data_IF_345408050463
#
_entry.id   IF_345408050463
#
_cell.length_a   1.000
_cell.length_b   1.000
_cell.length_c   1.000
_cell.angle_alpha   90.00
_cell.angle_beta   90.00
_cell.angle_gamma   90.00
#
_symmetry.space_group_name_H-M   'P 1'
#
loop_
_entity.id
_entity.type
_entity.pdbx_description
1 polymer ?
#
# COMPACT_ATOMS: atom_id res chain seq x y z
N UNK A 1 16.29 -0.56 -59.54
CA UNK A 1 16.08 0.42 -58.85
C UNK A 1 15.93 -0.22 -57.42
N UNK A 2 16.62 -0.66 -56.05
CA UNK A 2 16.74 -1.10 -55.01
C UNK A 2 16.33 0.03 -54.61
N UNK A 3 15.10 0.47 -53.79
CA UNK A 3 14.84 1.10 -52.92
C UNK A 3 15.61 1.05 -51.68
N UNK A 4 16.51 1.40 -51.15
CA UNK A 4 17.10 1.68 -50.25
C UNK A 4 16.05 1.34 -49.01
N UNK A 5 15.83 0.76 -47.82
CA UNK A 5 14.75 1.40 -46.83
C UNK A 5 15.94 1.11 -45.86
N UNK A 6 16.08 2.54 -45.54
CA UNK A 6 15.76 2.76 -44.11
C UNK A 6 15.12 2.81 -42.83
N UNK A 7 15.81 1.33 -42.19
CA UNK A 7 14.56 1.48 -40.66
C UNK A 7 15.30 2.19 -39.64
N UNK A 8 14.22 3.07 -38.63
CA UNK A 8 15.03 3.64 -37.37
C UNK A 8 14.99 2.55 -36.40
N UNK A 9 16.08 2.50 -35.98
CA UNK A 9 16.61 1.73 -34.45
C UNK A 9 15.51 1.88 -33.15
N UNK A 10 15.09 0.99 -32.70
CA UNK A 10 14.68 1.26 -31.68
C UNK A 10 15.19 1.77 -30.33
N UNK A 11 16.06 1.48 -30.55
CA UNK A 11 16.82 2.38 -29.44
C UNK A 11 18.62 3.35 -30.06
N UNK A 12 18.64 4.44 -29.50
CA UNK A 12 19.84 4.87 -30.19
C UNK A 12 20.77 4.18 -30.77
N UNK A 13 21.67 4.19 -32.14
CA UNK A 13 22.41 3.68 -32.69
C UNK A 13 22.89 4.31 -33.05
N UNK A 14 24.56 3.67 -33.65
CA UNK A 14 24.92 4.64 -34.71
C UNK A 14 25.05 3.93 -35.88
N UNK A 15 25.09 4.87 -37.00
CA UNK A 15 24.75 5.02 -38.52
C UNK A 15 25.83 4.45 -38.89
N UNK A 16 26.01 2.98 -39.53
CA UNK A 16 26.62 2.70 -40.42
C UNK A 16 26.82 3.41 -41.74
N UNK A 17 28.27 3.49 -42.53
CA UNK A 17 28.56 4.32 -43.60
C UNK A 17 27.99 3.11 -44.92
N UNK A 18 27.22 3.87 -45.94
CA UNK A 18 26.58 3.14 -47.02
C UNK A 18 27.71 2.01 -47.59
N UNK A 19 28.90 2.53 -47.41
CA UNK A 19 30.03 1.65 -48.03
C UNK A 19 31.05 0.61 -47.28
N UNK A 20 30.23 0.45 -46.09
CA UNK A 20 30.97 -0.36 -45.06
C UNK A 20 30.17 -2.07 -44.42
N UNK A 21 30.03 -2.80 -45.76
CA UNK A 21 29.14 -3.98 -45.54
C UNK A 21 29.83 -4.86 -44.42
N UNK A 22 30.81 -4.40 -43.67
CA UNK A 22 30.98 -5.28 -42.32
C UNK A 22 31.12 -4.00 -41.15
N UNK A 23 30.26 -2.94 -41.59
CA UNK A 23 30.10 -1.60 -40.04
C UNK A 23 29.19 -2.59 -39.33
N UNK A 24 29.44 -3.07 -38.03
CA UNK A 24 28.22 -3.78 -37.14
C UNK A 24 27.67 -2.17 -36.15
N UNK A 25 26.54 -1.77 -36.50
CA UNK A 25 25.34 -1.04 -35.67
C UNK A 25 26.18 -0.88 -34.04
N UNK A 26 26.60 -0.11 -33.59
CA UNK A 26 26.92 -0.11 -32.15
C UNK A 26 25.62 0.40 -31.39
N UNK A 27 25.86 0.02 -30.33
CA UNK A 27 24.29 0.69 -29.66
C UNK A 27 24.95 1.88 -28.36
N UNK A 28 24.22 2.87 -28.76
CA UNK A 28 24.31 3.81 -27.83
C UNK A 28 23.94 3.95 -26.20
N UNK A 29 22.72 3.16 -26.21
CA UNK A 29 22.25 2.75 -24.68
C UNK A 29 23.01 1.77 -24.19
N UNK A 30 23.52 1.97 -22.99
CA UNK A 30 24.18 0.68 -22.09
C UNK A 30 23.30 -0.09 -21.93
N UNK A 31 23.92 -1.09 -21.58
CA UNK A 31 22.86 -2.53 -21.58
C UNK A 31 22.28 -2.70 -22.84
N UNK A 32 21.60 -2.28 -23.44
CA UNK A 32 21.31 -2.36 -25.23
C UNK A 32 22.04 -3.05 -25.90
N UNK A 33 21.63 -4.05 -26.52
CA UNK A 33 22.48 -5.31 -27.37
C UNK A 33 21.83 -5.28 -28.92
N UNK A 34 22.48 -5.29 -29.98
CA UNK A 34 22.40 -5.65 -31.24
C UNK A 34 21.39 -6.69 -31.80
N UNK A 35 20.29 -6.68 -32.01
CA UNK A 35 19.68 -7.78 -32.83
C UNK A 35 19.30 -7.46 -33.88
N UNK A 36 19.94 -7.93 -35.17
CA UNK A 36 19.68 -8.13 -36.55
C UNK A 36 19.99 -6.63 -37.20
N UNK A 37 21.07 -5.80 -36.19
CA UNK A 37 20.62 -4.38 -36.94
C UNK A 37 20.37 -3.27 -36.36
N UNK A 38 18.92 -4.21 -35.60
CA UNK A 38 18.78 -2.28 -34.02
C UNK A 38 19.23 -2.55 -33.07
N UNK A 39 19.25 -1.95 -32.45
CA UNK A 39 19.48 -1.89 -30.73
C UNK A 39 18.22 -2.18 -29.94
N UNK A 40 18.15 -3.11 -29.42
CA UNK A 40 16.73 -3.07 -28.02
C UNK A 40 17.68 -3.44 -27.18
N UNK A 41 16.52 -2.99 -25.79
CA UNK A 41 16.79 -3.67 -24.78
C UNK A 41 16.39 -4.78 -24.20
N UNK A 42 16.92 -5.49 -23.13
CA UNK A 42 16.71 -6.75 -22.61
C UNK A 42 14.95 -7.18 -22.37
N UNK A 43 14.60 -8.33 -22.08
CA UNK A 43 13.00 -8.38 -22.10
C UNK A 43 13.00 -7.91 -20.46
N UNK A 44 11.16 -6.80 -20.45
CA UNK A 44 10.99 -6.23 -19.31
C UNK A 44 11.68 -5.03 -19.28
N UNK A 45 12.56 -4.33 -20.06
CA UNK A 45 13.48 -3.20 -19.74
C UNK A 45 13.24 -2.34 -21.08
N UNK A 46 13.37 -1.28 -20.52
CA UNK A 46 13.22 0.20 -21.90
C UNK A 46 13.96 1.06 -21.70
N UNK A 47 14.53 1.80 -22.66
CA UNK A 47 15.28 3.07 -22.84
C UNK A 47 14.72 3.66 -21.57
N UNK A 48 16.05 4.51 -20.91
CA UNK A 48 15.60 5.27 -19.71
C UNK A 48 16.74 5.92 -20.04
N UNK A 49 16.94 7.56 -20.73
CA UNK A 49 18.08 8.34 -21.35
C UNK A 49 19.06 7.12 -22.33
N UNK A 50 20.23 6.96 -21.79
CA UNK A 50 20.94 6.24 -22.02
C UNK A 50 21.17 5.34 -21.50
N UNK A 51 20.90 4.22 -21.33
CA UNK A 51 20.46 3.13 -20.11
C UNK A 51 19.14 2.50 -20.16
N UNK A 52 19.10 1.18 -20.34
CA UNK A 52 17.96 0.38 -20.43
C UNK A 52 17.98 0.41 -18.93
N UNK A 53 16.85 0.20 -18.64
CA UNK A 53 16.23 0.04 -17.14
C UNK A 53 14.66 -0.99 -17.32
N UNK A 54 14.88 -1.79 -16.03
CA UNK A 54 13.10 -2.35 -15.79
C UNK A 54 12.47 -1.03 -15.88
N UNK A 55 11.23 -2.19 -16.56
CA UNK A 55 10.06 -1.18 -16.89
C UNK A 55 9.32 -1.52 -15.36
N UNK A 56 8.10 -0.72 -15.24
CA UNK A 56 7.06 -0.77 -13.97
C UNK A 56 6.59 -2.03 -13.80
N UNK A 57 6.89 -2.76 -12.34
CA UNK A 57 6.53 -3.52 -11.59
C UNK A 57 7.78 -4.97 -11.99
N UNK A 58 9.03 -4.49 -12.29
CA UNK A 58 10.17 -5.23 -12.39
C UNK A 58 11.48 -4.98 -12.13
N UNK A 59 12.66 -5.26 -10.83
CA UNK A 59 13.36 -5.08 -11.28
C UNK A 59 14.75 -5.31 -11.53
N UNK A 60 15.64 -4.72 -11.30
CA UNK A 60 17.15 -5.69 -11.46
C UNK A 60 17.82 -6.42 -10.53
N UNK A 61 17.60 -7.53 -11.13
CA UNK A 61 18.12 -9.12 -10.02
C UNK A 61 19.85 -9.10 -10.10
N UNK A 62 20.24 -8.60 -11.50
CA UNK A 62 21.32 -8.70 -12.03
C UNK A 62 22.39 -8.08 -10.88
N UNK A 63 23.78 -8.28 -10.51
CA UNK A 63 24.58 -7.66 -9.88
C UNK A 63 25.55 -6.82 -11.39
N UNK A 64 25.39 -7.42 -12.61
CA UNK A 64 26.08 -6.91 -13.49
C UNK A 64 25.22 -6.61 -15.08
N UNK A 65 24.95 -5.35 -15.90
CA UNK A 65 24.02 -5.61 -16.45
C UNK A 65 22.34 -5.71 -15.95
N UNK A 66 21.36 -5.80 -17.14
CA UNK A 66 20.19 -5.53 -16.43
C UNK A 66 19.68 -7.04 -16.63
N UNK A 67 18.81 -7.30 -15.87
CA UNK A 67 17.84 -8.97 -15.66
C UNK A 67 16.99 -8.51 -15.12
N UNK A 68 15.59 -8.14 -15.87
CA UNK A 68 14.40 -7.71 -15.13
C UNK A 68 13.47 -8.58 -14.68
N UNK A 69 12.97 -8.84 -13.42
CA UNK A 69 12.49 -9.89 -12.14
C UNK A 69 11.50 -9.38 -12.18
N UNK A 70 10.14 -9.71 -12.01
CA UNK A 70 8.83 -9.37 -11.39
C UNK A 70 8.72 -9.13 -9.88
N UNK A 71 8.94 -7.42 -9.93
CA UNK A 71 8.06 -7.53 -8.24
C UNK A 71 7.24 -8.24 -7.61
N UNK A 72 7.94 -9.23 -6.34
CA UNK A 72 6.88 -9.51 -5.56
C UNK A 72 5.04 -8.84 -5.65
N UNK A 73 5.64 -7.57 -5.31
CA UNK A 73 4.55 -6.46 -5.07
C UNK A 73 5.06 -5.21 -5.75
N UNK A 74 3.46 -4.59 -6.13
CA UNK A 74 3.65 -3.58 -7.38
C UNK A 74 5.08 -2.19 -6.74
N UNK A 75 5.52 -2.37 -7.49
CA UNK A 75 6.76 -1.65 -7.78
C UNK A 75 6.99 -0.35 -8.90
N UNK A 76 8.09 0.44 -8.72
CA UNK A 76 8.31 1.20 -9.87
C UNK A 76 9.36 1.67 -10.13
N UNK A 77 10.76 2.38 -11.10
CA UNK A 77 11.56 2.73 -10.73
C UNK A 77 11.45 3.77 -10.58
N UNK A 78 12.35 3.98 -9.56
CA UNK A 78 12.69 6.05 -8.88
C UNK A 78 12.76 6.84 -9.92
N UNK A 79 11.60 8.35 -9.54
CA UNK A 79 11.89 9.50 -10.71
C UNK A 79 13.89 9.89 -10.80
N UNK A 80 14.73 9.64 -9.71
CA UNK A 80 16.22 10.16 -10.13
C UNK A 80 16.48 8.80 -11.18
N UNK A 81 17.09 9.51 -12.30
CA UNK A 81 18.08 8.40 -13.17
C UNK A 81 19.43 8.45 -13.01
N UNK A 82 19.55 8.79 -11.32
CA UNK A 82 21.49 8.63 -11.05
C UNK A 82 21.52 6.80 -10.70
N UNK A 83 20.37 6.28 -10.45
CA UNK A 83 20.16 5.19 -9.92
C UNK A 83 19.71 3.97 -10.65
N UNK A 84 19.76 3.12 -11.55
CA UNK A 84 19.10 2.41 -12.58
C UNK A 84 18.21 1.49 -11.85
N UNK A 85 18.81 1.40 -10.78
CA UNK A 85 18.29 -0.12 -9.91
C UNK A 85 17.57 0.29 -8.90
N UNK A 86 17.00 1.52 -8.82
CA UNK A 86 16.40 2.21 -7.44
C UNK A 86 15.24 2.57 -8.10
N UNK A 87 14.33 1.28 -7.09
CA UNK A 87 12.59 1.36 -7.21
C UNK A 87 12.07 1.94 -5.85
N UNK A 88 10.65 2.01 -6.22
CA UNK A 88 9.73 2.71 -4.91
C UNK A 88 8.20 1.44 -5.35
N UNK A 89 8.18 0.94 -4.17
CA UNK A 89 6.94 0.05 -3.77
C UNK A 89 6.17 1.12 -4.36
N UNK A 90 4.98 0.74 -4.96
CA UNK A 90 3.89 1.17 -5.52
C UNK A 90 2.18 1.01 -4.37
N UNK A 91 2.65 -0.53 -3.87
CA UNK A 91 1.32 -0.59 -3.34
C UNK A 91 1.20 -0.11 -1.44
N UNK A 92 0.42 -0.10 -1.09
CA UNK A 92 0.79 1.04 0.54
C UNK A 92 0.60 -0.23 1.19
N UNK A 93 1.88 0.69 2.26
CA UNK A 93 2.90 -0.52 3.18
C UNK A 93 4.23 -1.69 2.77
N UNK A 94 3.89 -1.66 1.58
CA UNK A 94 4.59 -2.36 1.33
C UNK A 94 6.24 -1.72 1.24
N UNK A 95 7.74 -2.17 1.27
CA UNK A 95 8.75 -2.01 1.63
C UNK A 95 9.69 -2.76 0.58
N UNK A 96 10.74 -2.15 0.31
CA UNK A 96 11.99 -2.84 -0.12
C UNK A 96 12.67 -3.95 0.48
N UNK A 97 13.08 -4.85 0.20
CA UNK A 97 13.64 -6.25 0.97
C UNK A 97 15.40 -5.73 0.47
N UNK A 98 15.93 -6.81 1.31
CA UNK A 98 17.52 -6.17 0.89
C UNK A 98 17.68 -7.12 -0.52
N UNK A 99 16.92 -7.50 -1.54
CA UNK A 99 17.07 -8.38 -2.64
C UNK A 99 16.67 -7.38 -3.60
N UNK A 100 16.04 -5.97 -3.31
CA UNK A 100 15.70 -4.99 -4.27
C UNK A 100 14.24 -5.41 -4.95
N UNK A 101 13.23 -6.07 -3.77
CA UNK A 101 12.01 -6.91 -4.34
C UNK A 101 11.08 -6.12 -3.43
N UNK A 102 10.23 -5.14 -3.90
CA UNK A 102 8.96 -5.00 -3.45
C UNK A 102 7.86 -6.11 -2.34
N UNK A 103 8.16 -6.01 -1.28
CA UNK A 103 7.18 -7.16 -0.27
C UNK A 103 6.27 -6.64 0.67
N UNK A 104 5.25 -7.32 1.25
CA UNK A 104 4.24 -6.45 2.01
C UNK A 104 5.17 -7.28 3.59
N UNK A 105 4.96 -6.60 4.67
CA UNK A 105 5.09 -7.16 6.18
C UNK A 105 4.56 -8.44 6.22
N UNK A 106 5.79 -8.75 7.37
CA UNK A 106 4.90 -10.15 7.75
C UNK A 106 3.32 -10.06 8.25
N UNK A 107 3.14 -11.51 7.73
CA UNK A 107 1.68 -11.87 8.19
C UNK A 107 0.51 -10.84 7.13
N UNK A 108 0.91 -10.21 6.15
CA UNK A 108 0.31 -9.60 5.30
C UNK A 108 0.35 -9.87 4.23
N UNK A 109 -0.62 -9.44 3.27
CA UNK A 109 -0.41 -10.01 1.75
C UNK A 109 -1.25 -8.74 0.64
N UNK A 110 -0.42 -8.76 -0.46
CA UNK A 110 -1.28 -7.46 -1.50
C UNK A 110 -2.78 -7.64 -1.63
N UNK A 111 -3.91 -6.38 -1.45
CA UNK A 111 -5.11 -7.14 -1.58
C UNK A 111 -5.60 -5.34 -2.38
N UNK A 112 -5.83 -4.84 -3.77
CA UNK A 112 -6.42 -4.19 -4.41
C UNK A 112 -5.13 -2.85 -4.22
N UNK A 113 -3.87 -2.84 -4.15
CA UNK A 113 -3.07 -1.89 -3.83
C UNK A 113 -2.20 -2.00 -3.04
N UNK A 114 -2.66 -2.60 -1.76
CA UNK A 114 -2.51 -2.51 -0.42
C UNK A 114 -2.34 -3.78 0.11
N UNK A 115 -1.15 -3.49 1.17
CA UNK A 115 -1.03 -4.34 2.12
C UNK A 115 -1.84 -4.57 3.06
N UNK A 116 -2.64 -6.00 3.35
CA UNK A 116 -3.79 -6.09 4.18
C UNK A 116 -3.22 -7.36 5.22
N UNK A 117 -3.35 -7.10 6.90
CA UNK A 117 -2.96 -8.32 7.29
C UNK A 117 -3.79 -9.97 7.21
N UNK A 118 -3.02 -10.50 7.23
CA UNK A 118 -3.76 -12.21 6.47
C UNK A 118 -4.58 -12.64 7.86
N UNK A 119 -4.88 -12.47 9.39
CA UNK A 119 -4.94 -12.74 10.46
C UNK A 119 -6.22 -11.57 10.69
N UNK A 120 -7.49 -12.57 11.21
CA UNK A 120 -8.54 -11.85 11.62
C UNK A 120 -8.60 -10.93 13.12
N UNK A 121 -8.60 -10.17 12.78
CA UNK A 121 -8.58 -9.63 14.31
C UNK A 121 -7.45 -8.28 14.74
N UNK A 122 -6.37 -8.67 13.48
CA UNK A 122 -4.90 -7.67 12.89
C UNK A 122 -5.39 -5.81 12.44
N UNK A 123 -4.40 -4.95 12.92
CA UNK A 123 -4.32 -4.17 11.66
C UNK A 123 -3.21 -3.47 11.46
N UNK A 124 -2.76 -2.87 10.24
CA UNK A 124 -1.64 -2.54 9.25
C UNK A 124 -1.17 -1.53 10.54
N UNK A 125 -0.24 -1.57 11.19
CA UNK A 125 0.92 -0.37 12.06
C UNK A 125 1.67 -0.23 11.62
N UNK A 126 2.19 0.92 10.97
CA UNK A 126 3.51 1.71 10.72
C UNK A 126 3.81 2.64 11.58
N UNK A 127 3.69 2.97 12.55
CA UNK A 127 4.66 3.25 13.84
C UNK A 127 6.04 2.83 13.78
N UNK A 128 6.52 1.80 12.96
CA UNK A 128 7.76 1.54 12.65
C UNK A 128 7.88 1.18 11.08
N UNK A 129 9.09 0.87 10.96
CA UNK A 129 9.19 0.59 9.25
C UNK A 129 10.49 -0.35 9.61
N UNK A 130 9.88 -1.63 8.73
CA UNK A 130 8.67 -1.97 7.77
C UNK A 130 7.51 -2.04 8.72
N UNK A 131 6.50 -1.36 8.19
CA UNK A 131 5.05 -1.74 9.14
C UNK A 131 4.62 -3.16 9.81
N UNK A 132 3.73 -3.50 10.25
CA UNK A 132 3.57 -4.90 11.13
C UNK A 132 2.01 -5.00 11.55
N UNK A 133 1.98 -6.33 11.53
CA UNK A 133 0.31 -6.87 11.38
C UNK A 133 0.67 -6.68 13.44
N UNK A 134 -0.53 -5.98 13.83
CA UNK A 134 -0.81 -5.99 15.32
C UNK A 134 -2.33 -6.08 15.62
N UNK A 135 -2.23 -7.24 16.72
CA UNK A 135 -3.64 -7.11 17.09
C UNK A 135 -3.97 -6.21 17.64
N UNK A 136 -5.59 -5.96 17.51
CA UNK A 136 -6.39 -5.27 18.30
C UNK A 136 -6.61 -5.32 19.88
N UNK A 137 -6.51 -4.42 19.77
CA UNK A 137 -6.58 -4.75 21.77
C UNK A 137 -8.41 -4.90 22.14
N UNK A 138 -8.01 -5.50 23.65
CA UNK A 138 -9.30 -6.10 24.41
C UNK A 138 -10.21 -5.06 23.89
N UNK A 139 -11.51 -5.77 23.27
CA UNK A 139 -12.83 -5.47 23.20
C UNK A 139 -12.85 -4.39 21.99
N UNK A 140 -11.90 -4.64 20.58
CA UNK A 140 -11.95 -4.17 19.96
C UNK A 140 -11.99 -4.97 18.83
N UNK A 141 -12.15 -4.52 17.42
CA UNK A 141 -11.86 -5.46 16.33
C UNK A 141 -11.16 -4.30 15.16
N UNK A 142 -10.85 -5.21 14.08
CA UNK A 142 -10.81 -4.59 12.78
C UNK A 142 -11.60 -3.83 11.97
N UNK A 143 -11.68 -2.44 11.86
CA UNK A 143 -12.86 -1.88 10.86
C UNK A 143 -11.94 -0.57 10.03
N UNK A 144 -12.01 -1.11 8.52
CA UNK A 144 -11.51 -0.72 7.81
C UNK A 144 -9.95 -0.22 7.60
N UNK A 145 -9.14 -1.14 8.12
CA UNK A 145 -7.53 -1.15 9.09
C UNK A 145 -7.33 -0.45 10.12
N UNK A 146 -8.40 0.06 10.64
CA UNK A 146 -8.08 0.66 11.88
C UNK A 146 -8.74 0.01 13.08
N UNK A 147 -8.35 -0.32 14.34
CA UNK A 147 -8.90 -0.89 15.54
C UNK A 147 -10.00 0.16 16.05
N UNK A 148 -11.00 -0.61 15.81
CA UNK A 148 -12.13 0.49 16.52
C UNK A 148 -12.60 -0.68 17.76
N UNK A 149 -13.41 0.02 18.94
CA UNK A 149 -14.44 -0.78 20.04
C UNK A 149 -15.35 -1.57 19.30
N UNK A 150 -15.10 -2.97 19.80
CA UNK A 150 -16.66 -3.30 19.63
C UNK A 150 -17.99 -2.80 19.89
N UNK A 151 -19.07 -3.19 19.37
CA UNK A 151 -20.31 -2.89 19.82
C UNK A 151 -20.69 -3.27 21.47
N UNK A 152 -21.30 -2.41 22.52
CA UNK A 152 -21.17 -2.01 23.84
C UNK A 152 -19.96 -1.48 24.48
N UNK A 153 -19.05 -1.36 23.61
CA UNK A 153 -18.00 -0.42 24.12
C UNK A 153 -17.53 1.05 23.59
N UNK A 154 -17.13 1.54 24.41
CA UNK A 154 -16.82 3.30 23.65
C UNK A 154 -15.18 3.11 23.90
N UNK A 155 -14.66 4.35 23.20
CA UNK A 155 -13.00 4.85 23.39
C UNK A 155 -12.87 5.56 24.55
N UNK A 156 -12.40 5.13 25.56
CA UNK A 156 -12.49 6.00 27.09
C UNK A 156 -10.63 6.82 27.12
N UNK A 157 -9.71 6.25 26.19
CA UNK A 157 -9.13 7.15 25.68
C UNK A 157 -8.64 8.48 25.46
N UNK A 158 -8.01 9.78 26.07
CA UNK A 158 -7.81 10.46 24.78
C UNK A 158 -6.46 10.39 23.39
N UNK A 159 -5.98 9.05 23.44
CA UNK A 159 -4.93 9.31 22.76
C UNK A 159 -5.21 7.79 22.62
N UNK A 160 -5.03 6.90 21.46
CA UNK A 160 -5.05 5.75 21.56
C UNK A 160 -6.47 4.96 21.21
N UNK A 161 -6.68 3.18 21.90
CA UNK A 161 -7.51 2.87 22.13
C UNK A 161 -7.81 2.38 23.37
N UNK A 162 -8.87 2.67 24.23
CA UNK A 162 -9.15 1.58 25.59
C UNK A 162 -10.68 1.97 25.33
N UNK A 163 -10.85 0.82 25.01
CA UNK A 163 -12.51 0.20 24.78
C UNK A 163 -12.94 -0.28 26.79
N UNK A 164 -13.92 0.44 26.62
CA UNK A 164 -14.53 0.64 28.30
C UNK A 164 -16.09 0.41 27.62
N UNK A 165 -16.46 -0.24 28.33
CA UNK A 165 -18.00 -1.20 28.22
C UNK A 165 -19.04 0.19 28.79
N UNK A 166 -20.24 0.31 27.74
CA UNK A 166 -21.07 1.48 28.09
C UNK A 166 -22.02 0.97 29.31
N UNK A 167 -22.49 2.10 29.97
CA UNK A 167 -23.32 1.75 30.59
C UNK A 167 -24.60 1.35 30.61
N UNK A 168 -25.35 1.98 29.03
CA UNK A 168 -25.78 2.13 28.76
C UNK A 168 -25.80 0.78 27.60
N UNK A 169 -26.76 0.18 26.11
CA UNK A 169 -26.70 -0.73 25.03
C UNK A 169 -25.83 0.64 23.81
N UNK A 170 -24.69 0.90 23.53
CA UNK A 170 -24.40 1.54 22.54
C UNK A 170 -23.37 0.91 21.15
N UNK A 171 -23.90 1.81 19.92
CA UNK A 171 -23.48 1.07 18.78
C UNK A 171 -22.24 1.69 18.78
N UNK A 172 -21.02 1.47 17.69
CA UNK A 172 -19.99 1.50 16.73
C UNK A 172 -20.04 2.73 16.52
N UNK A 173 -18.75 3.05 16.69
CA UNK A 173 -18.97 4.68 15.57
C UNK A 173 -18.75 4.54 14.46
N UNK A 174 -18.97 5.36 13.84
CA UNK A 174 -18.59 5.48 12.49
C UNK A 174 -17.16 5.33 11.85
N UNK A 175 -17.00 5.10 10.79
CA UNK A 175 -15.96 5.10 10.28
C UNK A 175 -15.38 6.31 10.00
N UNK A 176 -15.91 7.41 9.94
CA UNK A 176 -15.47 9.16 9.54
C UNK A 176 -15.21 9.81 10.26
N UNK A 177 -15.24 9.39 11.89
CA UNK A 177 -15.45 10.24 13.02
C UNK A 177 -13.98 9.24 14.02
N UNK A 178 -13.15 9.58 14.17
CA UNK A 178 -12.17 9.73 14.98
C UNK A 178 -12.27 9.94 16.56
N UNK A 179 -13.28 10.77 16.21
CA UNK A 179 -13.66 11.53 17.71
C UNK A 179 -14.94 11.04 17.76
N UNK A 180 -15.90 10.33 17.41
CA UNK A 180 -16.85 10.00 18.01
C UNK A 180 -17.40 10.05 19.04
N UNK A 181 -18.65 10.45 19.29
CA UNK A 181 -19.50 10.23 20.50
C UNK A 181 -20.80 9.34 20.41
N UNK A 182 -20.25 8.00 20.35
CA UNK A 182 -21.00 7.07 20.48
C UNK A 182 -22.83 7.39 19.74
N UNK A 183 -23.43 5.90 19.46
CA UNK A 183 -24.87 6.41 19.25
C UNK A 183 -25.39 5.86 19.98
N UNK A 184 -26.30 6.26 21.51
CA UNK A 184 -27.03 6.03 22.08
C UNK A 184 -27.95 4.74 21.33
N UNK A 185 -27.92 3.25 22.04
CA UNK A 185 -29.80 2.89 20.99
C UNK A 185 -30.78 2.88 21.79
N UNK A 186 -30.58 2.87 23.60
CA UNK A 186 -31.31 3.06 24.32
C UNK A 186 -32.18 4.50 24.17
N UNK A 187 -33.20 4.68 23.90
CA UNK A 187 -34.35 5.55 23.79
C UNK A 187 -33.92 6.57 24.99
N UNK A 188 -33.93 8.13 24.73
CA UNK A 188 -33.60 9.08 26.28
C UNK A 188 -32.67 9.10 26.65
N UNK A 189 -31.69 7.97 26.34
CA UNK A 189 -29.82 7.81 26.58
C UNK A 189 -29.29 9.10 26.09
N UNK A 190 -28.38 10.04 26.90
CA UNK A 190 -27.46 10.58 25.90
C UNK A 190 -26.17 10.30 26.14
N UNK A 191 -25.41 10.66 25.07
CA UNK A 191 -23.84 10.72 25.23
C UNK A 191 -23.11 12.13 26.33
N UNK A 192 -22.39 11.02 27.24
CA UNK A 192 -21.53 11.76 28.21
C UNK A 192 -20.10 11.01 28.20
N UNK A 193 -19.25 11.70 27.25
CA UNK A 193 -18.08 11.76 26.95
C UNK A 193 -17.68 10.06 26.35
N UNK A 194 -18.39 10.18 25.40
CA UNK A 194 -18.36 8.34 24.69
C UNK A 194 -19.36 7.21 25.23
N UNK A 195 -20.09 8.02 26.44
CA UNK A 195 -20.72 6.79 27.16
C UNK A 195 -22.34 7.11 26.87
N UNK A 196 -22.96 6.28 26.97
CA UNK A 196 -24.32 6.12 26.87
C UNK A 196 -25.01 6.12 28.45
N UNK A 197 -25.42 7.26 28.75
CA UNK A 197 -26.31 7.43 30.08
C UNK A 197 -27.55 7.80 30.05
N UNK A 198 -28.26 7.42 30.89
CA UNK A 198 -29.74 7.67 31.25
C UNK A 198 -29.48 9.13 31.84
N UNK A 199 -31.05 10.20 31.97
CA UNK A 199 -30.89 11.57 32.60
C UNK A 199 -31.16 10.92 33.92
N UNK A 200 -30.72 12.17 35.31
CA UNK A 200 -30.97 11.84 36.38
C UNK A 200 -31.98 11.10 37.16
N UNK A 201 -32.60 10.03 38.01
CA UNK A 201 -33.28 9.47 38.54
C UNK A 201 -33.90 8.53 37.32
N UNK A 202 -33.18 8.46 36.67
CA UNK A 202 -33.92 7.19 35.68
C UNK A 202 -32.54 6.34 35.18
N UNK A 203 -33.44 5.05 34.83
CA UNK A 203 -32.69 3.60 34.69
C UNK A 203 -32.72 2.87 33.29
N UNK A 204 -31.73 2.54 32.70
CA UNK A 204 -32.39 1.52 31.51
C UNK A 204 -32.73 0.20 31.78
N UNK A 205 -34.33 0.52 30.78
CA UNK A 205 -35.30 -0.86 30.88
C UNK A 205 -35.49 -1.10 29.77
N UNK A 206 -35.43 -2.35 29.21
CA UNK A 206 -35.71 -2.73 27.88
C UNK A 206 -34.80 -2.14 26.53
N UNK A 207 -35.51 -0.66 26.24
CA UNK A 207 -35.32 -0.25 24.86
C UNK A 207 -35.48 1.45 25.20
N UNK A 208 -35.51 2.05 26.57
CA UNK A 208 -35.62 3.01 27.07
C UNK A 208 -34.73 3.01 28.72
N UNK A 209 -34.86 4.62 28.63
CA UNK A 209 -34.17 5.34 30.22
C UNK A 209 -35.96 5.38 30.75
N UNK A 210 -35.95 4.73 32.03
CA UNK A 210 -37.46 4.64 32.69
C UNK A 210 -36.62 5.54 34.15
N UNK A 211 -38.22 6.17 34.47
CA UNK A 211 -37.92 6.93 35.47
C UNK A 211 -37.59 5.83 36.78
N UNK A 212 -36.88 6.23 37.88
CA UNK A 212 -37.02 5.32 38.80
C UNK A 212 -38.56 5.59 40.13
N UNK A 213 -38.97 4.79 40.86
CA UNK A 213 -39.86 4.30 41.27
C UNK A 213 -39.60 5.42 42.18
N UNK A 214 -41.12 6.05 41.94
CA UNK A 214 -41.01 8.12 42.83
C UNK A 214 -40.40 9.04 41.95
N UNK A 215 -40.16 8.82 40.55
CA UNK A 215 -39.48 10.22 40.17
C UNK A 215 -40.90 10.29 38.33
#
# INVERSE_FOLDING_TARGET
>A
TDTLSCQQCTTKCTRCPIDDPNCIVACEVTHAYNDGGDCVCPDNSSPYDDTCVCENNFYNSASTGVTCSACTTGCQRCTSKEDPDCIVCTTTYAYEDGSRNCICPDNSLESSGVCVCTNSGEVMDCSTTPCQCVACPTNSSPYDNVCVCEAGYYNSASSGLTCTQCTTDCERCPIDDPDCTVTCKITHAFNDGGDCVCPDNSSPHTSSCVCEAGY
#
